data_IF_123931219526
#
_entry.id   IF_123931219526
#
_cell.length_a   1.000
_cell.length_b   1.000
_cell.length_c   1.000
_cell.angle_alpha   90.00
_cell.angle_beta   90.00
_cell.angle_gamma   90.00
#
_symmetry.space_group_name_H-M   'P 1'
#
loop_
_entity.id
_entity.type
_entity.pdbx_description
1 polymer ?
#
# COMPACT_ATOMS: atom_id res chain seq x y z
N UNK A 1 -3.13 1.66 -4.15
CA UNK A 1 -2.65 2.10 -2.83
C UNK A 1 -2.47 0.56 -2.53
N UNK A 2 -3.01 -0.44 -2.55
CA UNK A 2 -2.80 -1.84 -1.97
C UNK A 2 -1.72 -2.52 -2.69
N UNK A 3 -0.68 -1.96 -3.33
CA UNK A 3 0.48 -2.47 -4.01
C UNK A 3 1.76 -1.79 -3.64
N UNK A 4 1.51 -0.48 -2.14
CA UNK A 4 2.40 -0.36 -2.16
C UNK A 4 2.50 -0.28 -0.53
N UNK A 5 1.74 0.40 0.26
CA UNK A 5 1.63 -0.53 1.47
C UNK A 5 0.46 -1.53 2.26
N UNK A 6 0.69 -2.19 2.90
CA UNK A 6 -0.10 -3.38 3.07
C UNK A 6 -0.30 -2.58 4.62
N UNK A 7 -2.15 -2.70 5.05
CA UNK A 7 -2.76 -2.29 6.00
C UNK A 7 -3.95 -3.31 6.04
N UNK A 8 -3.78 -3.68 7.28
CA UNK A 8 -5.41 -4.62 7.86
C UNK A 8 -6.26 -4.08 8.09
N UNK A 9 -7.59 -4.31 8.07
CA UNK A 9 -8.39 -3.85 7.86
C UNK A 9 -8.80 -3.40 9.49
N UNK A 10 -8.09 -4.16 10.76
CA UNK A 10 -8.14 -3.81 12.32
C UNK A 10 -7.00 -2.47 11.92
N UNK A 11 -6.01 -2.73 11.46
CA UNK A 11 -5.15 -1.52 11.34
C UNK A 11 -5.56 -0.32 11.48
N UNK A 12 -6.26 -0.18 9.87
CA UNK A 12 -7.16 0.54 9.35
C UNK A 12 -7.77 1.55 10.00
N UNK A 13 -8.90 0.76 11.05
CA UNK A 13 -10.36 1.26 11.70
C UNK A 13 -9.24 2.09 13.12
N UNK A 14 -8.26 0.48 13.65
CA UNK A 14 -7.32 1.92 14.88
C UNK A 14 -7.02 2.82 14.48
N UNK A 15 -6.23 2.85 13.20
CA UNK A 15 -5.57 4.32 12.93
C UNK A 15 -6.86 5.42 12.82
N UNK A 16 -7.73 5.32 11.84
CA UNK A 16 -8.87 6.20 12.08
C UNK A 16 -9.57 6.80 13.42
N UNK A 17 -9.80 5.61 14.27
CA UNK A 17 -10.08 6.58 15.69
C UNK A 17 -9.06 7.18 16.10
N UNK A 18 -7.81 6.92 15.93
CA UNK A 18 -6.69 7.80 16.99
C UNK A 18 -6.35 9.15 16.06
N UNK A 19 -6.69 9.24 14.59
CA UNK A 19 -6.80 10.42 13.85
C UNK A 19 -8.02 11.10 14.09
N UNK A 20 -9.62 10.81 14.25
CA UNK A 20 -10.08 11.21 15.00
C UNK A 20 -10.26 11.85 16.09
N UNK A 21 -9.30 11.30 17.26
CA UNK A 21 -9.20 11.70 18.60
C UNK A 21 -8.02 12.54 18.07
N UNK A 22 -7.35 12.83 17.75
CA UNK A 22 -6.25 14.22 17.37
C UNK A 22 -6.70 14.79 16.56
N UNK A 23 -8.24 15.40 15.92
CA UNK A 23 -8.65 16.03 15.16
C UNK A 23 -8.41 16.29 13.93
N UNK A 24 -7.62 15.21 13.54
CA UNK A 24 -7.33 15.04 12.01
C UNK A 24 -7.83 14.53 10.94
N UNK A 25 -9.07 13.93 11.57
CA UNK A 25 -10.61 13.48 10.85
C UNK A 25 -11.77 14.07 11.95
N UNK A 26 -13.25 14.12 11.09
CA UNK A 26 -14.22 14.23 11.66
C UNK A 26 -14.98 12.81 11.33
N UNK A 27 -15.71 12.39 11.63
CA UNK A 27 -16.81 11.55 11.39
C UNK A 27 -18.31 11.24 11.78
N UNK A 28 -19.11 10.89 10.52
CA UNK A 28 -20.72 11.01 10.74
C UNK A 28 -21.28 9.58 10.87
N UNK A 29 -22.48 9.29 11.32
CA UNK A 29 -22.81 7.77 11.63
C UNK A 29 -23.97 7.66 10.27
N UNK A 30 -23.80 7.27 9.60
CA UNK A 30 -24.83 7.17 8.17
C UNK A 30 -25.46 6.22 8.62
N UNK A 31 -26.92 6.18 9.14
CA UNK A 31 -28.08 5.32 9.13
C UNK A 31 -28.48 4.57 7.68
N UNK A 32 -28.94 3.19 7.85
CA UNK A 32 -28.51 2.32 6.87
C UNK A 32 -29.67 1.03 7.65
N UNK A 33 -30.71 1.17 6.12
CA UNK A 33 -31.82 0.31 6.32
C UNK A 33 -31.41 -1.78 5.86
N UNK A 34 -31.66 -2.25 6.87
CA UNK A 34 -31.14 -3.84 6.34
C UNK A 34 -29.77 -4.14 6.34
N UNK A 35 -28.83 -3.28 6.78
CA UNK A 35 -27.50 -3.57 7.02
C UNK A 35 -26.78 -2.61 7.95
N UNK A 36 -25.76 -2.44 8.67
CA UNK A 36 -24.71 -2.24 9.75
C UNK A 36 -24.66 -0.65 9.68
N UNK A 37 -25.24 0.52 10.70
CA UNK A 37 -24.84 1.79 10.20
C UNK A 37 -22.89 2.34 9.36
N UNK A 38 -23.17 2.78 8.66
CA UNK A 38 -21.63 3.64 8.38
C UNK A 38 -21.02 4.48 8.97
N UNK A 39 -19.70 4.36 9.72
CA UNK A 39 -19.07 5.64 9.97
C UNK A 39 -18.21 6.00 8.68
N UNK A 40 -18.98 7.08 8.38
CA UNK A 40 -18.07 8.10 7.26
C UNK A 40 -17.13 8.83 7.83
N UNK A 41 -15.93 8.90 7.25
CA UNK A 41 -14.85 9.76 7.79
C UNK A 41 -14.40 11.01 6.86
N UNK A 42 -14.22 12.06 7.17
CA UNK A 42 -13.57 12.94 6.24
C UNK A 42 -12.57 14.21 7.50
N UNK A 43 -11.57 14.05 6.14
CA UNK A 43 -10.48 14.72 6.41
C UNK A 43 -11.27 16.64 7.04
N UNK A 44 -10.07 17.07 8.22
CA UNK A 44 -10.35 18.23 8.55
C UNK A 44 -9.28 18.93 7.89
N UNK A 45 -9.33 20.52 8.15
CA UNK A 45 -8.60 21.19 7.89
C UNK A 45 -6.86 21.00 8.24
N UNK A 46 -7.13 20.96 10.21
CA UNK A 46 -5.80 20.45 10.04
C UNK A 46 -5.34 19.04 9.61
N UNK A 47 -6.11 17.95 9.15
CA UNK A 47 -5.41 16.80 9.18
C UNK A 47 -5.16 17.20 6.90
N UNK A 48 -5.59 18.04 6.71
CA UNK A 48 -4.88 18.06 5.39
C UNK A 48 -3.70 19.03 5.63
N UNK A 49 -3.73 20.19 6.39
CA UNK A 49 -2.07 20.32 6.97
C UNK A 49 -0.90 19.26 7.43
N UNK A 50 -1.69 18.60 8.49
CA UNK A 50 -0.49 17.36 8.70
C UNK A 50 -0.59 16.51 7.36
N UNK A 51 -0.90 15.85 6.09
CA UNK A 51 -1.00 15.45 4.84
C UNK A 51 0.23 16.12 4.24
N UNK A 52 -0.19 17.72 4.01
CA UNK A 52 0.32 18.25 3.23
C UNK A 52 2.26 18.50 3.94
N UNK A 53 2.36 18.55 5.20
CA UNK A 53 3.37 18.84 5.95
C UNK A 53 4.39 17.37 5.85
N UNK A 54 3.48 16.05 5.75
CA UNK A 54 4.03 14.51 5.54
C UNK A 54 4.89 14.56 4.35
N UNK A 55 3.79 14.76 3.95
CA UNK A 55 4.05 14.64 1.99
C UNK A 55 5.41 15.75 1.47
N UNK A 56 5.63 17.03 1.99
CA UNK A 56 6.86 17.45 1.97
C UNK A 56 8.03 16.94 2.50
N UNK A 57 7.91 16.14 3.58
CA UNK A 57 8.78 15.53 4.11
C UNK A 57 9.67 14.69 3.66
N UNK A 58 11.48 14.26 3.09
CA UNK A 58 11.79 13.51 2.77
C UNK A 58 11.60 11.90 3.00
N UNK A 59 11.12 11.28 2.47
CA UNK A 59 10.76 9.99 2.66
C UNK A 59 12.54 9.39 1.99
N UNK A 60 12.56 8.42 3.50
CA UNK A 60 13.74 7.20 3.32
C UNK A 60 13.57 6.09 1.82
N UNK A 61 14.57 5.80 1.61
CA UNK A 61 14.48 4.85 1.06
C UNK A 61 13.87 3.63 1.73
N UNK A 62 13.08 2.06 1.34
CA UNK A 62 12.55 1.22 2.05
C UNK A 62 13.98 0.65 2.17
N UNK A 63 13.91 -0.24 3.55
CA UNK A 63 15.31 -1.59 4.12
C UNK A 63 14.61 -2.56 2.78
N UNK A 64 15.41 -3.02 2.34
CA UNK A 64 15.24 -4.50 1.43
C UNK A 64 15.39 -5.44 2.51
N UNK A 65 14.25 -6.63 2.33
CA UNK A 65 14.30 -7.26 3.53
C UNK A 65 13.70 -8.59 2.48
N UNK A 66 14.54 -9.55 1.96
CA UNK A 66 13.90 -9.86 0.84
C UNK A 66 14.43 -11.20 0.78
N UNK A 67 13.61 -12.44 1.14
CA UNK A 67 13.99 -14.10 1.21
C UNK A 67 14.95 -14.40 0.16
N UNK A 68 14.52 -14.24 -1.12
CA UNK A 68 15.37 -14.27 -2.69
C UNK A 68 16.61 -14.27 -2.54
N UNK A 69 16.95 -12.63 -1.80
CA UNK A 69 18.61 -12.62 -1.60
C UNK A 69 18.98 -13.42 -1.00
N UNK A 70 18.70 -13.92 0.28
CA UNK A 70 19.23 -14.84 1.41
C UNK A 70 18.92 -16.32 0.49
N UNK A 71 18.67 -16.80 -0.17
CA UNK A 71 18.33 -17.62 -0.68
C UNK A 71 19.33 -18.01 -1.83
N UNK A 72 19.28 -17.42 -2.51
CA UNK A 72 20.64 -16.90 -3.59
C UNK A 72 21.73 -17.05 -2.78
N UNK A 73 22.03 -16.09 -1.76
CA UNK A 73 23.42 -16.27 -0.95
C UNK A 73 23.59 -17.03 -0.61
N UNK A 74 23.13 -18.00 0.72
CA UNK A 74 22.81 -19.21 0.13
C UNK A 74 22.64 -20.80 -0.19
N UNK A 75 22.53 -20.35 -1.84
CA UNK A 75 22.34 -21.06 -2.61
C UNK A 75 23.36 -22.06 -2.88
N UNK A 76 24.56 -22.46 -2.74
CA UNK A 76 25.86 -23.55 -2.72
C UNK A 76 25.31 -24.30 -1.66
N UNK A 77 24.32 -24.79 -0.65
CA UNK A 77 23.81 -25.34 -0.16
C UNK A 77 22.57 -26.29 -0.68
N UNK A 78 22.22 -25.98 -1.83
CA UNK A 78 21.16 -26.86 -2.68
C UNK A 78 21.48 -26.97 -4.17
N UNK A 79 21.14 -27.78 -4.65
CA UNK A 79 21.24 -27.62 -5.92
C UNK A 79 20.81 -26.50 -6.92
N UNK A 80 21.73 -26.18 -7.36
CA UNK A 80 21.28 -24.76 -8.42
C UNK A 80 20.02 -24.37 -8.83
N UNK A 81 19.55 -25.46 -9.72
CA UNK A 81 18.58 -25.83 -10.21
C UNK A 81 17.15 -25.02 -9.25
N UNK A 82 17.36 -25.94 -8.27
CA UNK A 82 16.29 -24.94 -7.09
C UNK A 82 16.54 -23.45 -7.01
N UNK A 83 17.62 -22.95 -7.22
CA UNK A 83 17.98 -21.48 -7.34
C UNK A 83 17.38 -20.95 -8.28
N UNK A 84 17.79 -21.66 -9.97
CA UNK A 84 17.27 -20.80 -10.87
C UNK A 84 15.55 -20.71 -11.44
N UNK A 85 14.79 -22.03 -11.07
CA UNK A 85 13.69 -22.01 -10.36
C UNK A 85 12.98 -20.53 -9.93
N UNK A 86 13.49 -20.63 -8.60
CA UNK A 86 13.28 -19.77 -7.76
C UNK A 86 13.07 -17.91 -8.65
N UNK A 87 14.38 -18.16 -9.30
CA UNK A 87 15.01 -17.05 -9.79
C UNK A 87 13.85 -17.14 -10.67
N UNK A 88 13.37 -17.68 -11.69
CA UNK A 88 12.50 -17.79 -12.55
C UNK A 88 10.87 -16.76 -12.22
N UNK A 89 10.55 -17.87 -11.31
CA UNK A 89 9.06 -17.59 -10.76
C UNK A 89 9.29 -16.29 -10.27
N UNK A 90 10.51 -15.62 -9.64
CA UNK A 90 10.25 -14.18 -9.24
C UNK A 90 10.39 -13.29 -10.42
N UNK A 91 10.80 -13.55 -11.48
CA UNK A 91 11.31 -12.75 -12.64
C UNK A 91 9.29 -12.89 -13.07
N UNK A 92 8.86 -13.89 -13.22
CA UNK A 92 7.58 -13.79 -13.72
C UNK A 92 6.80 -13.23 -13.18
N UNK A 93 6.80 -13.45 -11.69
CA UNK A 93 6.11 -12.33 -10.91
C UNK A 93 6.05 -10.88 -11.26
N UNK A 94 7.62 -10.23 -11.33
CA UNK A 94 7.86 -8.96 -11.51
C UNK A 94 7.35 -8.41 -12.93
N UNK A 95 7.13 -9.38 -13.85
CA UNK A 95 6.92 -8.95 -15.51
C UNK A 95 5.40 -8.71 -14.98
N UNK A 96 4.67 -10.05 -14.78
CA UNK A 96 3.18 -9.15 -14.21
C UNK A 96 2.38 -7.80 -13.77
N UNK A 97 3.49 -8.20 -12.53
CA UNK A 97 3.40 -7.02 -12.15
C UNK A 97 3.58 -5.36 -12.67
N UNK A 98 5.03 -5.52 -13.49
CA UNK A 98 5.00 -4.26 -13.96
C UNK A 98 3.80 -3.84 -15.17
N UNK A 99 3.15 -5.43 -16.20
CA UNK A 99 1.81 -4.84 -17.19
C UNK A 99 0.79 -4.16 -16.16
N UNK A 100 0.80 -4.69 -14.89
CA UNK A 100 -0.30 -4.18 -13.84
C UNK A 100 0.21 -2.80 -13.96
N UNK A 101 1.29 -2.01 -13.07
CA UNK A 101 1.44 -0.82 -12.80
C UNK A 101 1.44 0.16 -14.22
N UNK A 102 1.57 0.06 -15.23
CA UNK A 102 2.13 0.23 -16.51
C UNK A 102 0.30 0.55 -17.32
N UNK A 103 -0.47 -0.47 -17.20
CA UNK A 103 -2.20 -0.54 -16.90
C UNK A 103 -2.43 0.86 -16.28
N UNK A 104 -1.99 0.74 -15.05
CA UNK A 104 -2.91 1.71 -14.16
C UNK A 104 -2.41 2.96 -14.34
N UNK A 105 -1.46 3.50 -14.86
CA UNK A 105 -0.27 4.35 -15.21
C UNK A 105 -1.16 5.02 -16.34
N UNK A 106 -1.37 4.23 -17.40
CA UNK A 106 -1.93 4.56 -18.55
C UNK A 106 -4.24 5.59 -18.18
N UNK A 107 -4.29 4.58 -17.15
CA UNK A 107 -5.84 5.06 -16.99
C UNK A 107 -5.80 6.14 -16.25
N UNK A 108 -4.74 6.19 -15.13
CA UNK A 108 -4.62 7.64 -14.64
C UNK A 108 -4.32 8.70 -15.52
N UNK A 109 -3.36 8.55 -16.44
CA UNK A 109 -2.62 9.86 -17.55
C UNK A 109 -3.96 9.99 -18.34
N UNK A 110 -5.00 8.93 -18.61
CA UNK A 110 -6.41 9.55 -19.39
C UNK A 110 -7.03 10.44 -18.62
N UNK A 111 -7.04 10.04 -17.03
CA UNK A 111 -8.30 10.98 -16.53
C UNK A 111 -7.26 12.35 -15.72
N UNK A 112 -6.37 12.87 -16.28
CA UNK A 112 -5.98 13.91 -15.84
C UNK A 112 -5.90 14.83 -17.35
N UNK A 113 -6.08 13.96 -18.33
CA UNK A 113 -6.23 14.94 -20.07
C UNK A 113 -7.79 15.30 -20.45
N UNK A 114 -8.79 14.93 -19.54
CA UNK A 114 -10.45 15.21 -19.59
C UNK A 114 -10.87 15.87 -18.40
#
# INVERSE_FOLDING_TARGET
>A
MNSFWKASQQQIYRELGKMEKKGLLNSEIILQKGRPNKKLYSITEEGKMELQEWMNQKSEPAVMREDLLVKVRAGGLVNPDIIVQELTHRRQVHKENLTRYQQKEKDYLKKLIV
#
